data_IF_209585487044
#
_entry.id   IF_209585487044
#
_cell.length_a   1.000
_cell.length_b   1.000
_cell.length_c   1.000
_cell.angle_alpha   90.00
_cell.angle_beta   90.00
_cell.angle_gamma   90.00
#
_symmetry.space_group_name_H-M   'P 1'
#
loop_
_entity.id
_entity.type
_entity.pdbx_description
1 polymer ?
#
# COMPACT_ATOMS: atom_id res chain seq x y z
N UNK A 1 -15.69 8.69 -14.96
CA UNK A 1 -14.82 6.94 -15.38
C UNK A 1 -14.42 6.95 -13.87
N UNK A 2 -14.50 5.65 -13.70
CA UNK A 2 -13.82 5.00 -12.82
C UNK A 2 -12.37 4.12 -13.19
N UNK A 3 -11.72 4.44 -12.58
CA UNK A 3 -10.51 4.24 -12.77
C UNK A 3 -9.80 2.70 -12.25
N UNK A 4 -9.19 2.10 -12.72
CA UNK A 4 -8.39 0.95 -11.77
C UNK A 4 -8.29 0.57 -10.37
N UNK A 5 -7.90 1.71 -10.11
CA UNK A 5 -6.93 2.13 -9.03
C UNK A 5 -8.57 2.22 -7.54
N UNK A 6 -9.50 2.96 -8.25
CA UNK A 6 -10.72 3.08 -7.48
C UNK A 6 -10.95 1.28 -7.12
N UNK A 7 -11.55 0.55 -7.90
CA UNK A 7 -11.67 -0.56 -7.53
C UNK A 7 -10.33 -1.46 -6.72
N UNK A 8 -8.91 -1.22 -6.93
CA UNK A 8 -8.61 -1.59 -5.96
C UNK A 8 -8.33 -1.40 -4.52
N UNK A 9 -8.96 -0.35 -4.64
CA UNK A 9 -8.94 0.68 -3.01
C UNK A 9 -10.18 -0.03 -2.38
N UNK A 10 -11.50 0.31 -3.28
CA UNK A 10 -12.65 -0.85 -2.40
C UNK A 10 -12.67 -2.13 -2.81
N UNK A 11 -11.46 -3.10 -3.61
CA UNK A 11 -11.52 -4.34 -3.01
C UNK A 11 -11.12 -4.65 -1.82
N UNK A 12 -9.84 -3.67 -1.57
CA UNK A 12 -8.72 -3.69 -0.33
C UNK A 12 -9.81 -3.32 1.33
N UNK A 13 -10.42 -2.39 1.11
CA UNK A 13 -11.47 -1.82 1.71
C UNK A 13 -11.98 -2.71 2.52
N UNK A 14 -13.05 -3.79 1.23
CA UNK A 14 -14.16 -4.73 1.33
C UNK A 14 -13.66 -6.00 2.44
N UNK A 15 -12.10 -6.51 2.16
CA UNK A 15 -11.21 -7.45 2.71
C UNK A 15 -10.70 -6.77 3.98
N UNK A 16 -11.13 -5.75 4.99
CA UNK A 16 -10.97 -5.30 6.21
C UNK A 16 -9.17 -4.71 6.38
N UNK A 17 -8.60 -4.24 4.92
CA UNK A 17 -7.60 -3.59 4.73
C UNK A 17 -8.01 -1.90 5.35
N UNK A 18 -6.94 -1.17 6.53
CA UNK A 18 -7.53 -0.06 6.81
C UNK A 18 -6.70 0.80 6.15
N UNK A 19 -4.79 0.03 6.17
CA UNK A 19 -3.76 1.08 5.72
C UNK A 19 -2.75 0.80 4.74
N UNK A 20 -2.63 1.99 3.77
CA UNK A 20 -1.88 1.21 2.96
C UNK A 20 -0.63 2.39 3.00
N UNK A 21 0.27 1.81 2.94
CA UNK A 21 1.92 2.73 3.57
C UNK A 21 2.51 2.65 2.14
N UNK A 22 3.39 3.69 1.58
CA UNK A 22 3.51 3.95 0.45
C UNK A 22 4.46 5.21 0.46
N UNK A 23 5.51 5.51 -0.93
CA UNK A 23 6.41 6.32 -0.74
C UNK A 23 5.69 7.62 -2.30
N UNK A 24 5.58 9.40 -1.79
CA UNK A 24 5.18 9.67 -3.45
C UNK A 24 6.06 9.85 -3.93
N UNK A 25 6.13 9.46 -5.27
CA UNK A 25 6.73 9.38 -6.55
C UNK A 25 5.88 9.48 -7.27
N UNK A 26 6.82 9.41 -8.99
CA UNK A 26 6.14 10.24 -10.02
C UNK A 26 4.76 8.67 -10.17
N UNK A 27 3.82 9.21 -10.59
CA UNK A 27 3.00 8.66 -11.20
C UNK A 27 2.15 7.53 -9.67
N UNK A 28 2.21 8.08 -8.50
CA UNK A 28 1.70 8.13 -7.70
C UNK A 28 0.41 8.83 -7.19
N UNK A 29 0.01 9.54 -7.22
CA UNK A 29 -0.98 11.01 -7.33
C UNK A 29 -2.61 10.41 -7.23
N UNK A 30 -3.01 9.06 -8.67
CA UNK A 30 -4.47 8.54 -8.51
C UNK A 30 -4.53 7.46 -7.32
N UNK A 31 -3.68 6.81 -6.78
CA UNK A 31 -3.45 5.73 -5.51
C UNK A 31 -3.87 7.01 -4.26
N UNK A 32 -3.08 7.80 -3.88
CA UNK A 32 -3.64 8.63 -3.02
C UNK A 32 -4.98 9.64 -2.86
N UNK A 33 -5.25 10.05 -4.38
CA UNK A 33 -6.53 10.46 -4.66
C UNK A 33 -7.24 9.47 -4.55
N UNK A 34 -7.32 7.93 -5.09
CA UNK A 34 -8.69 6.82 -4.86
C UNK A 34 -8.60 6.92 -3.26
N UNK A 35 -7.91 6.71 -2.71
CA UNK A 35 -7.77 6.15 -1.19
C UNK A 35 -7.46 6.93 -0.33
N UNK A 36 -8.29 9.08 -0.41
CA UNK A 36 -8.53 10.02 0.29
C UNK A 36 -9.75 9.54 0.23
N UNK A 37 -10.43 9.33 -1.22
CA UNK A 37 -11.96 8.98 -1.60
C UNK A 37 -12.62 7.74 -0.88
N UNK A 38 -11.72 7.13 0.06
CA UNK A 38 -12.42 5.78 0.66
C UNK A 38 -11.89 6.17 1.99
N UNK A 39 -13.53 6.27 2.82
CA UNK A 39 -13.27 6.58 4.47
C UNK A 39 -12.68 5.96 5.18
N UNK A 40 -12.43 4.19 4.83
CA UNK A 40 -12.20 3.27 6.10
C UNK A 40 -11.02 2.61 5.42
N UNK A 41 -9.99 3.64 4.70
CA UNK A 41 -8.33 3.35 4.23
C UNK A 41 -7.96 4.67 4.05
N UNK A 42 -7.03 4.51 5.41
CA UNK A 42 -5.77 5.88 5.56
C UNK A 42 -4.53 5.54 4.37
N UNK A 43 -4.00 6.23 3.90
CA UNK A 43 -2.89 6.24 2.54
C UNK A 43 -2.07 6.58 4.05
N UNK A 44 -0.99 6.49 4.39
CA UNK A 44 0.02 6.84 4.84
C UNK A 44 1.97 7.00 3.91
N UNK A 45 1.86 8.26 3.90
CA UNK A 45 3.23 8.23 3.28
C UNK A 45 4.64 8.19 4.18
N UNK A 46 5.69 7.14 3.56
CA UNK A 46 6.78 6.95 4.01
C UNK A 46 7.70 7.72 2.78
N UNK A 47 8.87 8.19 3.39
CA UNK A 47 10.34 9.19 2.42
C UNK A 47 11.20 8.19 1.58
N UNK A 48 11.03 6.60 1.83
CA UNK A 48 11.16 6.09 1.40
C UNK A 48 10.88 4.40 1.34
N UNK A 49 11.41 3.67 0.09
CA UNK A 49 10.03 2.59 0.07
C UNK A 49 10.37 1.04 1.00
N UNK A 50 11.47 1.31 0.94
CA UNK A 50 12.11 0.29 2.35
C UNK A 50 11.02 0.31 3.68
N UNK A 51 11.08 2.16 4.23
CA UNK A 51 10.44 2.45 5.22
C UNK A 51 8.88 2.51 4.93
N UNK A 52 8.04 2.30 3.67
CA UNK A 52 6.66 1.78 3.49
C UNK A 52 6.63 0.35 4.04
N UNK A 53 7.86 -0.74 3.34
CA UNK A 53 7.54 -2.18 3.65
C UNK A 53 7.25 -2.21 5.22
N UNK A 54 8.62 -1.70 5.94
CA UNK A 54 8.51 -1.85 7.57
C UNK A 54 7.59 -1.67 8.29
N UNK A 55 6.80 -0.83 7.80
CA UNK A 55 5.94 -0.09 8.51
C UNK A 55 4.47 -0.73 8.24
N UNK A 56 4.46 -1.24 6.69
CA UNK A 56 3.68 -2.28 6.68
C UNK A 56 3.83 -4.28 7.39
N UNK A 57 5.02 -4.26 7.56
CA UNK A 57 5.31 -4.89 8.15
C UNK A 57 5.11 -5.12 9.90
N UNK A 58 5.60 -3.79 10.65
CA UNK A 58 5.47 -3.23 11.89
C UNK A 58 3.66 -3.63 12.31
N UNK A 59 2.90 -3.14 11.41
CA UNK A 59 1.73 -3.48 11.28
C UNK A 59 0.75 -4.36 11.59
N UNK A 60 0.97 -5.33 10.47
CA UNK A 60 0.74 -6.47 10.62
C UNK A 60 0.91 -7.37 11.94
N UNK A 61 2.34 -6.86 12.28
CA UNK A 61 3.21 -7.84 13.47
C UNK A 61 2.02 -7.19 14.76
N UNK A 62 1.82 -5.93 14.78
CA UNK A 62 1.22 -4.95 16.26
C UNK A 62 0.10 -5.66 16.57
N UNK A 63 -1.29 -6.48 15.78
CA UNK A 63 -1.96 -7.09 16.40
C UNK A 63 -3.07 -5.86 16.55
N UNK A 64 -2.97 -4.77 16.29
CA UNK A 64 -3.51 -3.77 16.70
C UNK A 64 -5.36 -4.24 16.04
N UNK A 65 -6.04 -4.45 16.63
CA UNK A 65 -7.01 -4.95 16.45
C UNK A 65 -7.60 -6.65 16.58
N UNK A 66 -9.04 -6.98 16.39
CA UNK A 66 -9.24 -7.80 16.25
C UNK A 66 -9.03 -9.21 15.34
N UNK A 67 -8.90 -9.13 14.29
CA UNK A 67 -8.21 -9.45 13.02
C UNK A 67 -7.10 -9.24 12.59
N UNK A 68 -5.89 -9.58 12.49
CA UNK A 68 -4.98 -9.33 11.80
C UNK A 68 -4.76 -8.16 11.18
N UNK A 69 -3.83 -7.26 11.13
CA UNK A 69 -4.20 -6.13 10.23
C UNK A 69 -3.27 -6.43 9.08
N UNK A 70 -4.33 -6.49 7.74
CA UNK A 70 -2.84 -6.76 6.70
C UNK A 70 -2.37 -5.43 6.63
N UNK A 71 -0.75 -5.90 6.54
CA UNK A 71 -0.32 -4.67 6.11
C UNK A 71 -0.09 -4.28 4.27
N UNK A 72 -0.41 -3.16 3.75
CA UNK A 72 -0.45 -3.61 2.81
C UNK A 72 0.69 -2.06 2.35
N UNK A 73 1.78 -2.68 0.98
CA UNK A 73 2.43 -1.48 0.53
C UNK A 73 2.32 -1.56 -0.14
N UNK A 74 2.05 -0.02 -1.18
CA UNK A 74 1.91 0.58 -2.52
C UNK A 74 3.53 1.08 -3.03
N UNK A 75 4.15 0.41 -4.41
CA UNK A 75 4.83 0.66 -4.46
C UNK A 75 5.03 1.21 -5.67
N UNK A 76 5.63 2.04 -6.90
CA UNK A 76 6.04 2.23 -8.22
C UNK A 76 6.78 1.41 -8.51
N UNK A 77 6.58 1.47 -10.50
CA UNK A 77 7.04 0.24 -11.20
C UNK A 77 8.90 0.58 -11.00
N UNK A 78 9.68 -0.18 -11.24
CA UNK A 78 11.42 0.34 -11.45
C UNK A 78 12.22 0.11 -10.49
N UNK A 79 13.14 1.04 -10.18
CA UNK A 79 13.59 0.76 -8.75
C UNK A 79 12.96 0.86 -7.27
N UNK A 80 11.20 1.67 -7.50
CA UNK A 80 10.47 1.73 -6.51
C UNK A 80 10.23 0.21 -6.29
N UNK A 81 9.56 -0.34 -7.05
CA UNK A 81 9.53 -1.52 -6.79
C UNK A 81 10.05 -2.97 -5.89
N UNK A 82 11.78 -2.76 -6.02
CA UNK A 82 12.86 -3.55 -5.83
C UNK A 82 13.07 -3.07 -4.24
N UNK A 83 13.06 -1.50 -4.22
CA UNK A 83 13.35 -1.11 -2.68
C UNK A 83 12.45 -1.56 -1.70
N UNK A 84 11.24 -2.01 -1.62
CA UNK A 84 10.79 -2.87 -0.64
C UNK A 84 11.10 -4.39 -0.19
N UNK A 85 11.30 -4.84 -1.46
CA UNK A 85 12.08 -6.15 -1.25
C UNK A 85 12.68 -6.71 0.16
N UNK A 86 13.71 -5.54 0.35
CA UNK A 86 14.41 -6.09 1.56
C UNK A 86 13.49 -6.26 2.97
N UNK A 87 12.19 -4.98 3.10
CA UNK A 87 11.79 -4.51 4.36
C UNK A 87 10.56 -5.97 4.12
N UNK A 88 10.30 -6.77 2.91
CA UNK A 88 9.33 -7.51 2.78
C UNK A 88 9.86 -9.25 3.07
N UNK A 89 11.08 -9.05 3.04
CA UNK A 89 11.30 -10.50 2.79
C UNK A 89 11.63 -11.16 4.51
N UNK A 90 11.37 -9.90 5.69
CA UNK A 90 11.76 -10.55 6.73
C UNK A 90 10.02 -10.35 7.16
N UNK A 91 8.93 -10.38 6.47
CA UNK A 91 7.46 -10.23 7.20
C UNK A 91 6.94 -11.74 6.22
N UNK A 92 6.32 -12.30 7.45
CA UNK A 92 5.65 -13.23 6.83
C UNK A 92 3.72 -12.91 6.26
N UNK A 93 3.49 -11.97 6.86
CA UNK A 93 2.08 -11.46 6.03
C UNK A 93 1.64 -10.17 5.58
N UNK A 94 2.99 -9.66 5.01
CA UNK A 94 2.04 -8.34 3.92
C UNK A 94 2.25 -8.51 2.56
N UNK A 95 1.61 -7.64 2.03
CA UNK A 95 0.80 -7.83 0.85
C UNK A 95 1.63 -6.78 0.12
N UNK A 96 2.06 -6.93 -1.51
CA UNK A 96 2.65 -6.13 -1.97
C UNK A 96 1.52 -5.29 -3.15
N UNK A 97 1.18 -4.01 -2.99
CA UNK A 97 0.08 -3.94 -4.18
C UNK A 97 1.56 -3.13 -5.05
N UNK A 98 1.92 -3.57 -6.28
CA UNK A 98 2.55 -3.23 -7.21
C UNK A 98 1.70 -2.88 -8.70
N UNK A 99 1.73 -1.86 -8.90
CA UNK A 99 1.01 -1.63 -10.35
C UNK A 99 1.80 -0.59 -11.17
N UNK A 100 2.27 -0.75 -12.63
CA UNK A 100 2.60 -0.18 -13.47
C UNK A 100 2.04 0.99 -13.74
N UNK A 101 2.47 2.51 -13.71
CA UNK A 101 1.60 3.19 -13.81
C UNK A 101 2.56 3.78 -14.96
N UNK A 102 1.88 3.08 -16.05
CA UNK A 102 2.19 3.23 -17.71
C UNK A 102 1.17 2.44 -18.62
N UNK A 103 -0.21 2.95 -18.67
CA UNK A 103 -0.90 2.95 -19.43
C UNK A 103 -1.71 3.83 -19.21
N UNK A 104 -1.45 5.24 -19.92
CA UNK A 104 -2.87 6.33 -20.67
C UNK A 104 -3.40 5.38 -21.77
#
# INVERSE_FOLDING_TARGET
MRRVVDHVVEHLAAIGVEHIFGVDGANMEDRFDAAHFQSSITAVLAKHEFSAATMADGYGRSGVGPESGLGVVAATSGGGALNPVAGLGESPASTVVASAAGFA
#
